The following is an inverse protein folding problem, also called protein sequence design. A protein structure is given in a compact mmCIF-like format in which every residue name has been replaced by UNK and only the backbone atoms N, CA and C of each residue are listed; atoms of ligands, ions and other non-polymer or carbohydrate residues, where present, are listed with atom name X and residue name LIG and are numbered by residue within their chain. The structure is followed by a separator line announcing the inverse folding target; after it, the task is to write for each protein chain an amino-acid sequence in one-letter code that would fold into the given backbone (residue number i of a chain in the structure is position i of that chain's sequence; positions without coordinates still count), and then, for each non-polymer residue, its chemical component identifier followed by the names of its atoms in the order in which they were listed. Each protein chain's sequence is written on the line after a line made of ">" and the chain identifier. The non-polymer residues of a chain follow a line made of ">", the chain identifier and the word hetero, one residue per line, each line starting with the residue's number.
data_IF_647728675680
#
_entry.id   IF_647728675680
#
_cell.length_a   1.000
_cell.length_b   1.000
_cell.length_c   1.000
_cell.angle_alpha   90.00
_cell.angle_beta   90.00
_cell.angle_gamma   90.00
#
_symmetry.space_group_name_H-M   'P 1'
#
loop_
_entity.id
_entity.type
_entity.pdbx_description
1 polymer ?
#
# COMPACT_ATOMS: atom_id res chain seq x y z
N UNK A 1 -11.70 24.27 -5.36
CA UNK A 1 -11.64 23.28 -6.06
C UNK A 1 -13.14 22.98 -6.48
N UNK A 2 -13.90 23.37 -5.69
CA UNK A 2 -15.76 22.94 -5.68
C UNK A 2 -15.93 20.99 -5.73
N UNK A 3 -14.48 20.11 -5.79
CA UNK A 3 -14.55 18.98 -5.33
C UNK A 3 -15.58 18.63 -4.27
N UNK A 4 -14.91 19.32 -3.18
CA UNK A 4 -15.62 18.35 -1.80
C UNK A 4 -17.71 18.99 -1.47
N UNK A 5 -17.33 20.41 -2.09
CA UNK A 5 -19.40 20.57 -2.31
C UNK A 5 -19.66 19.76 -3.53
N UNK A 6 -19.14 19.35 -4.36
CA UNK A 6 -19.62 18.37 -5.00
C UNK A 6 -20.32 16.73 -4.16
N UNK A 7 -18.91 16.60 -3.74
CA UNK A 7 -19.36 15.19 -2.78
C UNK A 7 -20.20 15.15 -1.86
N UNK A 8 -20.69 16.33 -0.98
CA UNK A 8 -21.64 16.69 -0.02
C UNK A 8 -22.84 16.74 -1.03
N UNK A 9 -23.35 17.44 -1.99
CA UNK A 9 -24.48 17.40 -3.17
C UNK A 9 -25.15 15.70 -3.53
N UNK A 10 -23.73 15.53 -3.69
CA UNK A 10 -24.15 13.92 -4.15
C UNK A 10 -24.45 13.01 -3.33
N UNK A 11 -23.86 13.03 -1.95
CA UNK A 11 -24.55 12.72 -0.73
C UNK A 11 -25.81 13.06 -0.17
N UNK A 12 -26.33 14.51 -0.43
CA UNK A 12 -27.64 14.60 0.11
C UNK A 12 -28.74 14.38 -0.81
N UNK A 13 -28.34 14.04 -2.21
CA UNK A 13 -28.93 13.83 -3.06
C UNK A 13 -29.10 11.76 -2.86
N UNK A 14 -28.64 11.25 -2.03
CA UNK A 14 -28.54 9.98 -1.88
C UNK A 14 -27.70 8.92 -2.87
N UNK A 15 -27.11 9.94 -3.69
CA UNK A 15 -25.99 8.96 -4.59
C UNK A 15 -24.99 8.32 -4.38
N UNK A 16 -24.25 8.85 -3.14
CA UNK A 16 -23.11 8.04 -2.13
C UNK A 16 -23.58 8.35 -0.55
N UNK A 17 -22.99 7.21 -0.02
CA UNK A 17 -23.34 7.34 1.60
C UNK A 17 -22.26 8.04 2.26
N UNK A 18 -21.48 7.56 2.45
CA UNK A 18 -19.90 8.31 2.39
C UNK A 18 -19.23 9.10 1.84
N UNK A 19 -18.39 9.69 2.62
CA UNK A 19 -16.77 10.60 1.46
C UNK A 19 -15.62 9.91 2.54
N UNK A 20 -14.75 9.60 1.91
CA UNK A 20 -13.38 9.18 1.91
C UNK A 20 -12.42 10.19 1.53
N UNK A 21 -10.71 9.72 1.32
CA UNK A 21 -10.33 10.61 1.39
C UNK A 21 -8.97 9.51 0.81
N UNK A 22 -7.97 9.43 -0.38
CA UNK A 22 -6.80 8.67 -0.59
C UNK A 22 -5.58 9.61 -0.60
N UNK A 23 -4.46 8.86 0.22
CA UNK A 23 -3.41 9.61 0.06
C UNK A 23 -2.14 8.75 0.63
N UNK A 24 -0.86 9.19 0.43
CA UNK A 24 0.27 8.85 0.70
C UNK A 24 1.12 9.24 1.76
N UNK A 25 1.04 10.10 2.30
CA UNK A 25 1.96 11.17 3.13
C UNK A 25 1.09 11.18 3.82
N UNK A 26 1.92 11.12 5.50
CA UNK A 26 1.43 10.91 6.83
C UNK A 26 0.65 12.19 7.14
N UNK A 27 1.54 13.67 6.62
CA UNK A 27 1.06 14.89 7.20
C UNK A 27 -0.50 14.77 6.72
N UNK A 28 -0.62 14.92 5.31
CA UNK A 28 -1.89 14.76 4.88
C UNK A 28 -2.95 14.16 5.21
N UNK A 29 -2.45 12.55 5.69
CA UNK A 29 -3.33 11.86 6.49
C UNK A 29 -3.93 12.54 8.05
N UNK A 30 -2.72 13.17 8.66
CA UNK A 30 -3.48 13.73 9.94
C UNK A 30 -4.15 15.08 9.41
N UNK A 31 -3.73 16.00 8.75
CA UNK A 31 -4.76 17.36 7.88
C UNK A 31 -6.14 16.54 8.09
N UNK A 32 -6.40 15.37 7.23
CA UNK A 32 -7.45 15.03 6.60
C UNK A 32 -8.25 14.55 7.96
N UNK A 33 -7.95 13.96 8.99
CA UNK A 33 -7.98 13.16 10.34
C UNK A 33 -8.47 14.83 11.32
N UNK A 34 -8.13 15.54 10.97
CA UNK A 34 -8.35 16.51 12.32
C UNK A 34 -9.24 17.72 11.08
N UNK A 35 -9.59 17.44 9.72
CA UNK A 35 -10.27 18.45 8.97
C UNK A 35 -12.07 17.79 9.39
N UNK A 36 -11.98 16.67 9.72
CA UNK A 36 -13.41 16.36 9.83
C UNK A 36 -14.34 15.92 9.16
N UNK A 37 -14.15 16.25 7.94
CA UNK A 37 -14.74 16.28 6.58
C UNK A 37 -14.97 14.63 5.90
N UNK A 38 -13.64 13.52 6.34
CA UNK A 38 -13.89 12.75 5.74
C UNK A 38 -14.27 11.55 6.72
N UNK A 39 -14.76 10.69 6.40
CA UNK A 39 -15.62 9.26 7.07
C UNK A 39 -14.39 8.01 6.58
N UNK A 40 -13.79 8.06 5.88
CA UNK A 40 -12.48 7.13 5.46
C UNK A 40 -11.73 7.63 4.94
N UNK A 41 -10.41 7.01 5.77
CA UNK A 41 -8.68 7.02 4.84
C UNK A 41 -8.33 6.15 4.39
N UNK A 42 -8.33 5.83 3.22
CA UNK A 42 -7.39 4.67 2.34
C UNK A 42 -5.83 5.27 2.14
N UNK A 43 -4.83 4.54 3.00
CA UNK A 43 -3.74 4.94 3.12
C UNK A 43 -2.68 3.34 3.18
N UNK A 44 -1.33 3.82 2.48
CA UNK A 44 -0.47 2.32 2.56
C UNK A 44 -0.65 1.94 3.44
N UNK A 45 -0.91 0.28 3.74
CA UNK A 45 -0.89 0.28 5.36
C UNK A 45 -0.48 -1.83 5.15
N UNK A 46 0.49 -2.17 5.92
CA UNK A 46 0.92 -3.80 5.56
C UNK A 46 1.61 -4.24 6.87
N UNK A 47 1.97 -5.38 7.41
CA UNK A 47 3.08 -5.80 8.25
C UNK A 47 4.59 -5.14 8.31
N UNK A 48 5.24 -4.21 7.19
CA UNK A 48 6.01 -3.61 7.04
C UNK A 48 6.14 -2.14 7.43
N UNK A 49 4.98 -1.47 7.78
CA UNK A 49 4.75 -0.34 8.51
C UNK A 49 5.42 0.04 9.60
N UNK A 50 5.63 1.20 9.46
CA UNK A 50 6.32 2.06 10.92
C UNK A 50 5.55 2.17 11.64
N UNK A 51 6.32 2.48 13.02
CA UNK A 51 5.29 3.20 13.78
C UNK A 51 4.33 4.56 14.11
N UNK A 52 5.00 5.31 12.89
CA UNK A 52 3.78 6.23 12.81
C UNK A 52 2.91 5.90 11.88
N UNK A 53 2.66 5.06 11.19
CA UNK A 53 1.97 4.51 10.51
C UNK A 53 0.47 3.53 11.39
N UNK A 54 1.34 3.10 12.56
CA UNK A 54 0.79 2.55 13.57
C UNK A 54 -0.71 3.61 14.35
N UNK A 55 0.53 4.66 14.71
CA UNK A 55 -0.12 5.63 14.94
C UNK A 55 -1.14 6.86 14.29
N UNK A 56 -0.86 6.57 13.08
CA UNK A 56 -2.50 7.11 11.95
C UNK A 56 -3.19 6.29 12.26
N UNK A 57 -3.24 4.80 11.96
CA UNK A 57 -4.29 3.64 12.37
C UNK A 57 -5.32 4.24 13.55
N UNK A 58 -4.44 4.02 14.72
CA UNK A 58 -4.76 4.56 15.67
C UNK A 58 -6.09 5.77 15.83
N UNK A 59 -5.34 6.76 15.29
CA UNK A 59 -6.00 8.35 15.34
C UNK A 59 -7.11 8.16 14.38
N UNK A 60 -6.95 7.09 13.50
CA UNK A 60 -8.41 7.36 12.73
C UNK A 60 -8.93 6.72 13.49
N UNK A 61 -9.03 5.55 14.29
CA UNK A 61 -10.16 4.93 15.05
C UNK A 61 -10.08 5.84 16.29
N UNK A 62 -9.73 6.43 17.00
CA UNK A 62 -10.22 7.50 18.10
C UNK A 62 -10.97 8.86 17.56
N UNK A 63 -11.13 9.25 15.90
CA UNK A 63 -11.77 10.14 15.06
C UNK A 63 -12.96 9.16 14.98
N UNK A 64 -13.39 8.41 14.95
CA UNK A 64 -14.22 7.55 14.27
C UNK A 64 -14.42 7.12 12.68
N UNK A 65 -13.31 7.31 12.00
CA UNK A 65 -12.64 7.22 10.93
C UNK A 65 -12.59 6.06 10.42
N UNK A 66 -12.75 5.06 9.63
CA UNK A 66 -12.82 3.87 8.79
C UNK A 66 -11.26 4.15 8.02
N UNK A 67 -10.39 2.73 8.57
CA UNK A 67 -9.09 2.76 7.83
C UNK A 67 -9.09 1.62 6.53
N UNK A 68 -8.31 2.13 5.46
CA UNK A 68 -8.65 1.40 4.32
C UNK A 68 -7.25 1.32 4.10
N UNK A 69 -6.41 -0.01 3.94
CA UNK A 69 -5.51 -0.20 4.03
C UNK A 69 -5.12 -0.82 2.77
N UNK A 70 -4.92 0.39 1.79
CA UNK A 70 -4.19 -0.02 0.74
C UNK A 70 -2.49 -0.82 0.74
N UNK A 71 -2.02 -1.36 -0.88
CA UNK A 71 -0.89 -2.03 -0.90
C UNK A 71 -0.77 -3.01 0.71
N UNK A 72 -2.01 -3.94 0.99
CA UNK A 72 -1.67 -5.25 2.03
C UNK A 72 -0.58 -5.79 1.92
N UNK A 73 0.16 -6.19 0.65
CA UNK A 73 0.78 -7.02 0.17
C UNK A 73 2.09 -6.23 -0.33
N UNK A 74 2.07 -4.90 -0.15
CA UNK A 74 3.42 -4.22 -0.08
C UNK A 74 3.65 -4.64 -1.51
N UNK A 75 2.37 -4.45 -2.74
CA UNK A 75 3.00 -4.42 -4.37
C UNK A 75 3.94 -5.61 -5.03
N UNK A 76 3.42 -7.05 -4.02
CA UNK A 76 3.87 -8.07 -4.22
C UNK A 76 5.16 -8.04 -3.60
N UNK A 77 5.66 -7.68 -2.66
CA UNK A 77 6.88 -7.74 -1.79
C UNK A 77 6.73 -8.77 -0.99
N UNK A 78 5.19 -8.79 -0.06
CA UNK A 78 5.06 -9.85 0.58
C UNK A 78 4.14 -10.93 -0.67
N UNK A 79 4.76 -11.86 0.11
CA UNK A 79 4.32 -13.14 -0.75
C UNK A 79 3.87 -14.17 0.30
N UNK A 80 3.33 -13.52 1.76
CA UNK A 80 2.64 -14.44 2.50
C UNK A 80 1.22 -14.14 2.30
N UNK A 81 0.26 -14.77 2.44
CA UNK A 81 -0.90 -13.68 2.22
C UNK A 81 -1.52 -14.37 3.52
N UNK A 82 -1.27 -15.44 4.33
CA UNK A 82 -1.97 -15.70 5.63
C UNK A 82 -1.49 -14.92 6.57
N UNK A 83 -0.10 -14.54 6.30
CA UNK A 83 0.57 -13.98 7.39
C UNK A 83 0.05 -12.14 7.21
N UNK A 84 0.15 -11.62 6.16
CA UNK A 84 -0.58 -10.53 5.74
C UNK A 84 -2.00 -10.21 6.31
N UNK A 85 -2.79 -11.40 5.89
CA UNK A 85 -4.45 -11.36 6.79
C UNK A 85 -3.97 -11.30 8.21
N UNK A 86 -3.59 -12.28 8.97
CA UNK A 86 -3.11 -12.18 10.31
C UNK A 86 -3.09 -11.61 11.11
N UNK A 87 -2.61 -10.60 10.69
CA UNK A 87 -1.54 -9.04 10.81
C UNK A 87 -2.49 -8.18 10.92
N UNK A 88 -3.51 -7.99 9.64
CA UNK A 88 -4.37 -7.23 9.23
C UNK A 88 -5.37 -6.91 10.60
N UNK A 89 -6.02 -8.29 10.64
CA UNK A 89 -7.35 -8.94 11.18
C UNK A 89 -7.16 -8.45 12.50
N UNK A 90 -5.66 -8.07 12.96
CA UNK A 90 -5.78 -8.02 14.27
C UNK A 90 -6.55 -6.14 15.17
N UNK A 91 -7.07 -5.52 13.78
CA UNK A 91 -7.53 -3.78 13.53
C UNK A 91 -8.79 -3.80 13.39
N UNK A 92 -9.11 -3.48 14.43
CA UNK A 92 -11.11 -3.96 14.32
C UNK A 92 -11.62 -2.70 13.18
N UNK A 93 -10.41 -1.41 13.33
CA UNK A 93 -10.97 -0.59 11.87
C UNK A 93 -10.07 -0.29 10.94
N UNK A 94 -9.47 -1.41 9.99
CA UNK A 94 -8.72 -1.90 9.25
C UNK A 94 -9.56 -2.45 8.11
N UNK A 95 -9.71 -1.98 7.16
CA UNK A 95 -10.29 -2.88 5.67
C UNK A 95 -9.20 -2.83 4.71
N UNK A 96 -8.44 -4.30 4.89
CA UNK A 96 -7.37 -4.33 4.15
C UNK A 96 -8.01 -4.22 2.47
N UNK A 97 -7.20 -3.83 1.02
CA UNK A 97 -7.65 -4.02 -0.11
C UNK A 97 -6.54 -5.15 -0.47
N UNK A 98 -6.91 -6.22 -1.06
CA UNK A 98 -5.40 -7.11 -1.58
C UNK A 98 -5.52 -6.68 -3.02
N UNK A 99 -4.24 -6.80 -3.44
CA UNK A 99 -3.89 -7.01 -4.94
C UNK A 99 -3.90 -8.68 -5.46
N UNK A 100 -4.80 -8.92 -6.06
CA UNK A 100 -5.31 -10.03 -7.05
C UNK A 100 -4.73 -9.94 -8.45
N UNK A 101 -4.19 -11.05 -8.72
CA UNK A 101 -3.69 -10.76 -10.35
C UNK A 101 -3.97 -12.24 -10.54
N UNK A 102 -4.16 -13.65 -10.21
CA UNK A 102 -4.88 -14.74 -9.87
C UNK A 102 -5.85 -15.22 -10.17
N UNK A 103 -6.70 -16.07 -10.63
CA UNK A 103 -7.91 -16.99 -9.77
C UNK A 103 -7.56 -17.77 -8.43
N UNK A 104 -6.49 -18.15 -8.83
CA UNK A 104 -5.62 -19.32 -7.27
C UNK A 104 -5.72 -18.42 -6.39
N UNK A 105 -4.79 -16.78 -6.43
CA UNK A 105 -4.71 -15.95 -5.40
C UNK A 105 -6.26 -15.24 -5.13
N UNK A 106 -7.40 -15.31 -5.48
CA UNK A 106 -8.56 -15.32 -5.37
C UNK A 106 -8.76 -16.58 -4.32
N UNK A 107 -9.45 -17.45 -4.72
CA UNK A 107 -9.61 -18.33 -4.21
C UNK A 107 -9.08 -18.52 -2.94
N UNK A 108 -7.56 -18.15 -2.70
CA UNK A 108 -6.83 -18.68 -1.53
C UNK A 108 -7.74 -17.29 -0.51
N UNK A 109 -7.95 -15.86 -0.91
CA UNK A 109 -8.37 -15.23 -0.14
C UNK A 109 -9.96 -15.11 0.19
N UNK A 110 -10.32 -15.75 -0.80
CA UNK A 110 -11.83 -16.28 -0.33
C UNK A 110 -12.15 -17.42 0.91
N UNK A 111 -11.24 -18.11 0.66
CA UNK A 111 -10.69 -19.52 1.94
C UNK A 111 -10.79 -18.74 3.42
N UNK A 112 -10.32 -17.13 3.20
CA UNK A 112 -10.29 -16.92 4.75
C UNK A 112 -11.36 -16.67 5.23
N UNK A 113 -12.78 -16.38 4.47
CA UNK A 113 -14.03 -15.90 4.88
C UNK A 113 -14.24 -16.90 5.80
N UNK A 114 -13.59 -18.34 5.40
CA UNK A 114 -14.63 -19.51 6.23
C UNK A 114 -13.71 -19.82 7.08
N UNK A 115 -12.44 -20.07 7.03
CA UNK A 115 -11.42 -20.36 7.72
C UNK A 115 -9.76 -18.95 8.20
N UNK A 116 -10.73 -17.81 8.86
CA UNK A 116 -9.65 -16.79 8.78
C UNK A 116 -8.15 -17.11 9.46
N UNK A 117 -7.20 -16.92 9.15
CA UNK A 117 -5.76 -17.84 9.05
C UNK A 117 -5.75 -16.63 10.87
N UNK A 118 -5.27 -17.32 11.93
CA UNK A 118 -4.92 -16.53 13.24
C UNK A 118 -3.37 -16.38 13.22
N UNK A 119 -2.97 -15.30 13.85
CA UNK A 119 -1.59 -15.30 14.10
C UNK A 119 -0.80 -15.91 14.91
N UNK A 120 -0.02 -16.87 14.18
CA UNK A 120 0.82 -17.82 15.26
C UNK A 120 1.79 -17.60 15.43
N UNK A 121 2.60 -18.36 16.20
CA UNK A 121 4.22 -17.95 16.49
C UNK A 121 4.83 -18.29 14.78
N UNK A 122 4.53 -19.48 14.04
CA UNK A 122 5.06 -19.68 12.61
C UNK A 122 4.74 -18.45 11.83
N UNK A 123 3.88 -17.47 11.53
CA UNK A 123 3.62 -16.87 10.69
C UNK A 123 4.10 -15.45 11.45
N UNK A 124 3.79 -14.91 12.91
CA UNK A 124 5.08 -14.27 13.34
C UNK A 124 6.29 -14.29 12.60
N UNK A 125 6.85 -15.38 12.65
CA UNK A 125 8.53 -15.76 12.80
C UNK A 125 8.44 -15.22 11.14
N UNK A 126 7.34 -15.33 9.67
CA UNK A 126 7.60 -14.71 8.85
C UNK A 126 7.35 -13.27 8.49
N UNK A 127 6.83 -13.05 9.66
CA UNK A 127 6.64 -11.37 9.39
C UNK A 127 7.94 -10.45 9.73
N UNK A 128 8.67 -10.89 10.82
CA UNK A 128 9.93 -10.96 11.61
C UNK A 128 11.10 -10.80 10.47
N UNK A 129 11.24 -12.12 9.76
CA UNK A 129 11.84 -12.19 8.84
C UNK A 129 11.79 -11.39 7.40
N UNK A 130 10.55 -10.89 7.27
CA UNK A 130 10.47 -10.24 5.87
C UNK A 130 10.52 -8.75 6.60
N UNK A 131 10.70 -8.44 7.43
CA UNK A 131 10.94 -6.69 8.23
C UNK A 131 12.42 -6.95 8.34
N UNK A 132 13.32 -7.81 8.67
CA UNK A 132 14.44 -7.98 8.56
C UNK A 132 15.33 -7.75 7.28
N UNK A 133 14.77 -8.51 5.86
CA UNK A 133 15.21 -8.34 5.04
C UNK A 133 14.50 -7.13 3.88
N UNK A 134 13.65 -6.26 4.52
CA UNK A 134 12.82 -5.32 3.84
C UNK A 134 13.08 -4.03 5.03
N UNK A 135 14.17 -4.10 5.77
CA UNK A 135 14.10 -2.70 6.78
C UNK A 135 15.21 -1.72 5.85
N UNK A 136 14.40 -0.70 6.12
CA UNK A 136 14.87 0.56 5.89
C UNK A 136 14.25 1.17 4.87
N UNK A 137 14.66 2.39 4.44
CA UNK A 137 14.00 3.11 3.12
C UNK A 137 14.00 2.30 1.68
N UNK A 138 12.81 1.34 1.55
CA UNK A 138 12.48 1.19 -0.01
C UNK A 138 11.28 2.08 -0.28
N UNK A 139 11.20 2.25 -1.92
CA UNK A 139 10.49 2.59 -2.94
C UNK A 139 8.59 1.41 -2.61
N UNK A 140 7.87 2.43 -2.05
CA UNK A 140 6.28 1.76 -1.78
C UNK A 140 5.81 1.95 -3.15
N UNK A 141 6.38 2.51 -4.10
CA UNK A 141 5.44 2.68 -5.54
C UNK A 141 4.12 3.43 -5.84
N UNK A 142 4.30 4.30 -4.79
CA UNK A 142 3.39 5.85 -4.67
C UNK A 142 3.47 6.51 -6.12
N UNK A 143 4.24 6.35 -6.86
CA UNK A 143 4.31 7.21 -8.57
C UNK A 143 4.54 8.40 -8.13
N UNK A 144 4.35 9.36 -7.03
CA UNK A 144 4.60 11.03 -6.85
C UNK A 144 6.12 11.16 -7.41
N UNK A 145 6.71 10.45 -7.49
CA UNK A 145 8.07 10.94 -8.14
C UNK A 145 7.69 11.29 -10.11
N UNK A 146 6.90 10.21 -10.29
CA UNK A 146 6.56 10.80 -11.38
C UNK A 146 5.78 11.62 -12.15
N UNK A 147 5.82 11.71 -13.67
CA UNK A 147 6.74 11.14 -14.43
C UNK A 147 8.00 12.01 -14.08
N UNK A 148 9.40 11.51 -14.67
CA UNK A 148 10.54 11.57 -14.55
C UNK A 148 10.92 12.03 -16.01
N UNK A 149 11.92 13.58 -16.02
CA UNK A 149 11.71 13.96 -17.11
C UNK A 149 12.75 13.65 -18.53
N UNK A 150 13.26 12.25 -17.75
CA UNK A 150 14.48 11.86 -18.79
C UNK A 150 13.52 9.71 -18.98
N UNK A 151 12.43 9.92 -18.65
CA UNK A 151 11.28 8.81 -19.07
C UNK A 151 12.14 7.79 -18.39
N UNK A 152 13.00 7.79 -16.95
CA UNK A 152 12.92 6.61 -15.93
C UNK A 152 11.76 6.07 -15.52
N UNK A 153 11.44 4.70 -15.24
CA UNK A 153 10.51 4.08 -14.15
C UNK A 153 11.08 3.95 -12.93
N UNK A 154 10.89 5.36 -12.18
CA UNK A 154 11.57 5.35 -11.18
C UNK A 154 11.15 4.24 -10.15
N UNK A 155 10.04 4.25 -10.34
CA UNK A 155 9.55 3.18 -8.67
C UNK A 155 9.87 1.70 -9.30
N UNK A 156 10.11 1.38 -10.44
CA UNK A 156 10.84 0.13 -10.42
C UNK A 156 11.72 -0.35 -10.64
N UNK A 157 12.40 0.77 -10.75
CA UNK A 157 14.21 0.96 -10.90
C UNK A 157 14.69 0.51 -8.87
N UNK A 158 13.56 1.52 -8.15
CA UNK A 158 14.10 1.45 -6.81
C UNK A 158 13.52 0.09 -6.18
N UNK A 159 12.64 -0.57 -6.69
CA UNK A 159 12.32 -1.45 -6.05
C UNK A 159 12.69 -2.90 -6.87
N UNK A 160 13.62 -2.73 -8.17
CA UNK A 160 13.94 -4.16 -8.93
C UNK A 160 14.57 -5.31 -8.10
N UNK A 161 15.75 -4.90 -7.26
CA UNK A 161 16.65 -5.69 -6.46
C UNK A 161 15.71 -6.88 -5.42
N UNK A 162 14.48 -6.24 -5.09
CA UNK A 162 13.29 -6.55 -4.20
C UNK A 162 12.69 -7.70 -4.66
N UNK A 163 12.32 -6.90 -6.32
CA UNK A 163 11.43 -8.11 -6.75
C UNK A 163 11.86 -9.14 -7.33
N UNK A 164 13.23 -8.89 -7.75
CA UNK A 164 13.96 -10.02 -8.56
C UNK A 164 14.01 -11.62 -7.29
N UNK A 165 13.54 -10.79 -6.15
CA UNK A 165 14.58 -11.46 -5.01
C UNK A 165 13.03 -12.27 -4.90
N UNK A 166 11.82 -12.08 -4.62
CA UNK A 166 10.68 -11.49 -3.99
C UNK A 166 9.32 -12.58 -5.03
N UNK A 167 9.51 -11.93 -6.54
CA UNK A 167 8.34 -12.39 -7.45
C UNK A 167 9.75 -13.31 -8.02
N UNK A 168 9.00 -14.30 -9.67
CA UNK A 168 9.56 -14.85 -10.39
C UNK A 168 10.60 -14.65 -11.31
N UNK A 169 11.56 -13.73 -11.00
CA UNK A 169 12.82 -13.06 -11.19
C UNK A 169 12.67 -13.59 -12.83
N UNK A 170 12.49 -14.46 -13.71
CA UNK A 170 12.23 -14.55 -15.07
C UNK A 170 11.42 -13.40 -15.46
N UNK A 171 10.36 -12.84 -14.92
CA UNK A 171 9.17 -11.98 -15.40
C UNK A 171 10.12 -10.53 -15.22
N UNK A 172 10.80 -10.28 -14.28
CA UNK A 172 12.03 -9.07 -14.22
C UNK A 172 13.31 -8.88 -14.98
N UNK A 173 13.62 -10.07 -15.50
CA UNK A 173 14.72 -10.41 -16.30
C UNK A 173 14.49 -10.05 -17.38
N UNK A 174 13.66 -9.99 -18.30
CA UNK A 174 13.45 -10.22 -19.62
C UNK A 174 14.34 -8.94 -19.96
N UNK A 175 14.16 -8.65 -21.49
CA UNK A 175 15.00 -7.55 -22.30
C UNK A 175 14.69 -6.44 -22.26
N UNK A 176 13.03 -6.05 -22.21
CA UNK A 176 12.61 -5.20 -22.19
C UNK A 176 12.23 -4.24 -20.76
N UNK A 177 12.61 -5.11 -19.93
CA UNK A 177 12.64 -4.58 -17.91
C UNK A 177 14.44 -4.61 -18.35
N UNK A 178 14.84 -5.11 -18.71
CA UNK A 178 16.71 -4.63 -18.70
C UNK A 178 16.62 -2.86 -19.26
N UNK A 179 16.05 -2.94 -20.53
CA UNK A 179 16.54 -1.97 -21.36
C UNK A 179 15.76 -0.80 -20.25
N UNK A 180 14.49 -0.77 -19.96
CA UNK A 180 13.87 0.03 -18.79
C UNK A 180 15.01 0.76 -17.30
N UNK A 181 15.72 -0.62 -17.01
CA UNK A 181 16.69 -0.28 -15.81
C UNK A 181 17.67 0.40 -16.11
N UNK A 182 18.42 0.04 -17.51
CA UNK A 182 19.52 0.71 -18.10
C UNK A 182 19.40 2.33 -18.12
N UNK A 183 18.03 2.60 -18.59
CA UNK A 183 17.13 3.97 -18.58
C UNK A 183 18.37 4.45 -17.28
N UNK A 184 18.20 4.32 -16.23
CA UNK A 184 18.97 4.54 -15.12
C UNK A 184 20.26 6.02 -14.95
N UNK A 185 20.97 5.16 -16.44
CA UNK A 185 22.13 6.15 -16.64
C UNK A 185 22.12 7.62 -17.22
N UNK A 186 20.53 7.66 -17.65
CA UNK A 186 20.14 8.97 -18.66
C UNK A 186 19.56 9.86 -17.43
N UNK A 187 20.21 9.77 -15.90
CA UNK A 187 19.58 10.49 -15.08
C UNK A 187 20.12 11.87 -15.41
N UNK A 188 19.29 13.00 -14.86
CA UNK A 188 19.54 14.36 -15.12
C UNK A 188 19.98 14.61 -13.86
N UNK A 189 19.92 13.92 -12.70
CA UNK A 189 20.26 14.56 -11.30
C UNK A 189 19.65 15.70 -10.99
N UNK A 190 17.94 15.82 -11.47
CA UNK A 190 17.35 16.96 -11.02
C UNK A 190 16.39 17.18 -9.47
N UNK A 191 16.93 15.71 -9.44
CA UNK A 191 16.27 16.00 -7.37
C UNK A 191 14.74 15.71 -7.40
N UNK A 192 14.14 15.82 -8.42
CA UNK A 192 12.63 15.94 -8.21
C UNK A 192 11.69 14.35 -7.58
N UNK A 193 12.75 13.32 -7.18
CA UNK A 193 12.21 11.76 -6.80
C UNK A 193 12.95 11.75 -5.41
N UNK A 194 13.37 12.74 -4.73
CA UNK A 194 13.49 12.99 -3.61
C UNK A 194 12.97 13.25 -2.55
#
# INVERSE_FOLDING_TARGET
>A
TGLYEAMLEAKDKGMIRHIGITNHRLNVAHEAIESGLYETLQFPFCYLATDKDLELVQDCKKAGMGFIAMKALSGGLINNSAAAYAYLAQFDNVLPIWGVQRESELDEFLSYIDNPPALTPALQAVIDHDREELQGEFCRGCGYCMPCPAGIEINNCARMSLMIRRAPSAAQLTDEMQAKMRKIEECLHCGRCK
#
